data_IF_999878372204
#
_entry.id   IF_999878372204
#
_cell.length_a   1.000
_cell.length_b   1.000
_cell.length_c   1.000
_cell.angle_alpha   90.00
_cell.angle_beta   90.00
_cell.angle_gamma   90.00
#
_symmetry.space_group_name_H-M   'P 1'
#
loop_
_entity.id
_entity.type
_entity.pdbx_description
1 polymer ?
#
# COMPACT_ATOMS: atom_id res chain seq x y z
N UNK A 1 2.82 -1.99 -41.80
CA UNK A 1 4.64 -2.22 -41.91
C UNK A 1 5.47 -1.71 -40.85
N UNK A 2 5.14 0.14 -40.97
CA UNK A 2 6.22 1.08 -40.03
C UNK A 2 6.18 0.53 -38.31
N UNK A 3 5.13 -0.12 -38.08
CA UNK A 3 5.75 -0.68 -36.19
C UNK A 3 6.84 -1.80 -36.24
N UNK A 4 6.80 -2.76 -37.75
CA UNK A 4 7.46 -3.80 -37.56
C UNK A 4 8.75 -3.44 -37.87
N UNK A 5 9.11 -2.18 -38.54
CA UNK A 5 10.45 -1.83 -39.01
C UNK A 5 11.16 -0.98 -37.52
N UNK A 6 10.42 -0.42 -36.82
CA UNK A 6 10.36 0.60 -35.73
C UNK A 6 11.12 -0.48 -34.59
N UNK A 7 10.09 -2.05 -34.43
CA UNK A 7 10.68 -2.87 -33.07
C UNK A 7 11.73 -3.68 -33.63
N UNK A 8 12.30 -4.38 -35.53
CA UNK A 8 13.49 -4.53 -35.44
C UNK A 8 14.24 -3.54 -35.24
N UNK A 9 14.61 -2.41 -35.76
CA UNK A 9 15.14 -1.47 -35.33
C UNK A 9 15.71 -0.89 -33.31
N UNK A 10 15.07 -1.01 -33.19
CA UNK A 10 15.02 -1.35 -31.31
C UNK A 10 15.90 -2.36 -31.34
N UNK A 11 15.30 -3.76 -31.26
CA UNK A 11 16.01 -4.99 -31.10
C UNK A 11 17.45 -4.76 -31.22
N UNK A 12 17.61 -4.23 -32.90
CA UNK A 12 19.28 -4.01 -33.70
C UNK A 12 20.13 -3.11 -32.71
N UNK A 13 19.43 -1.81 -31.78
CA UNK A 13 19.91 -1.10 -31.12
C UNK A 13 20.00 -1.64 -29.87
N UNK A 14 19.55 -2.28 -29.19
CA UNK A 14 19.34 -2.84 -28.10
C UNK A 14 20.40 -4.47 -27.70
N UNK A 15 20.81 -4.34 -28.48
CA UNK A 15 21.57 -5.59 -29.35
C UNK A 15 23.27 -5.22 -29.42
N UNK A 16 23.29 -3.99 -30.11
CA UNK A 16 24.58 -3.35 -30.55
C UNK A 16 25.21 -2.51 -28.87
N UNK A 17 23.91 -2.18 -27.94
CA UNK A 17 24.17 -1.11 -26.82
C UNK A 17 24.49 -2.39 -25.91
N UNK A 18 23.94 -3.56 -25.91
CA UNK A 18 24.07 -4.95 -24.72
C UNK A 18 25.72 -5.39 -25.11
N UNK A 19 26.10 -5.37 -26.36
CA UNK A 19 27.12 -5.95 -27.05
C UNK A 19 28.42 -5.15 -26.53
N UNK A 20 28.17 -3.61 -27.12
CA UNK A 20 29.41 -2.85 -26.57
C UNK A 20 29.42 -2.09 -24.56
N UNK A 21 28.46 -2.60 -24.30
CA UNK A 21 28.24 -2.72 -23.03
C UNK A 21 29.40 -3.54 -22.17
N UNK A 22 28.69 -5.38 -22.90
CA UNK A 22 29.79 -6.14 -22.46
C UNK A 22 31.59 -5.91 -22.66
N UNK A 23 31.38 -5.62 -23.60
CA UNK A 23 32.98 -4.90 -23.95
C UNK A 23 33.57 -4.45 -22.95
N UNK A 24 32.97 -2.99 -22.55
CA UNK A 24 32.97 -2.39 -21.79
C UNK A 24 33.13 -2.56 -20.82
N UNK A 25 32.45 -2.60 -19.91
CA UNK A 25 32.31 -3.34 -18.66
C UNK A 25 33.56 -4.51 -18.68
N UNK A 26 33.65 -5.40 -19.62
CA UNK A 26 35.14 -6.34 -19.71
C UNK A 26 36.31 -5.64 -18.95
N UNK A 27 36.21 -4.65 -19.85
CA UNK A 27 37.45 -3.35 -19.73
C UNK A 27 37.48 -2.98 -18.82
N UNK A 28 36.34 -2.23 -18.07
CA UNK A 28 36.31 -1.80 -16.81
C UNK A 28 36.35 -2.19 -15.80
N UNK A 29 36.13 -3.83 -15.55
CA UNK A 29 36.31 -4.67 -14.52
C UNK A 29 38.06 -4.84 -14.71
N UNK A 30 38.59 -4.99 -15.73
CA UNK A 30 39.89 -5.30 -15.37
C UNK A 30 40.85 -4.28 -14.88
N UNK A 31 40.48 -2.66 -15.20
CA UNK A 31 41.16 -1.25 -14.89
C UNK A 31 40.68 -1.17 -13.28
N UNK A 32 39.67 -1.91 -13.30
CA UNK A 32 39.49 -2.15 -11.98
C UNK A 32 40.05 -2.94 -10.49
N UNK A 33 40.27 -3.83 -11.46
CA UNK A 33 40.72 -4.87 -10.49
C UNK A 33 42.72 -4.38 -10.83
N UNK A 34 43.25 -3.89 -11.33
CA UNK A 34 44.13 -3.02 -11.11
C UNK A 34 44.42 -1.63 -10.62
N UNK A 35 42.95 -1.16 -10.17
CA UNK A 35 43.14 0.15 -9.46
C UNK A 35 41.68 0.45 -8.57
N UNK A 36 41.82 0.42 -7.48
CA UNK A 36 40.59 0.36 -6.96
C UNK A 36 40.23 1.82 -6.65
N UNK A 37 40.13 2.74 -7.79
CA UNK A 37 40.12 4.48 -7.30
C UNK A 37 38.84 4.92 -7.95
N UNK A 38 38.13 5.32 -6.90
CA UNK A 38 36.72 5.89 -6.70
C UNK A 38 35.66 6.01 -8.24
N UNK A 39 37.40 6.66 -9.51
CA UNK A 39 36.79 7.01 -10.66
C UNK A 39 36.82 5.67 -11.71
N UNK A 40 37.10 4.17 -11.19
CA UNK A 40 37.16 3.27 -12.05
C UNK A 40 36.03 2.33 -11.57
N UNK A 41 35.94 2.77 -10.33
CA UNK A 41 34.17 2.01 -9.83
C UNK A 41 33.11 2.26 -10.51
N UNK A 42 33.05 3.88 -10.31
CA UNK A 42 31.58 4.51 -11.52
C UNK A 42 31.57 3.83 -13.19
N UNK A 43 33.23 3.86 -13.26
CA UNK A 43 32.76 3.69 -14.65
C UNK A 43 32.18 2.13 -14.88
N UNK A 44 32.72 1.36 -14.02
CA UNK A 44 32.57 -0.31 -13.30
C UNK A 44 30.89 -0.41 -13.63
N UNK A 45 30.30 0.59 -12.64
CA UNK A 45 28.64 0.23 -12.38
C UNK A 45 27.99 1.34 -13.58
N UNK A 46 28.32 1.95 -14.02
CA UNK A 46 28.46 2.49 -15.66
C UNK A 46 28.19 2.15 -16.72
N UNK A 47 28.90 1.24 -16.76
CA UNK A 47 29.20 0.06 -18.29
C UNK A 47 28.23 -1.00 -17.57
N UNK A 48 28.12 -1.58 -16.08
CA UNK A 48 26.71 -2.54 -15.85
C UNK A 48 25.97 -1.99 -16.05
N UNK A 49 24.94 -0.52 -15.97
CA UNK A 49 23.91 -0.32 -16.09
C UNK A 49 23.98 0.24 -17.80
N UNK A 50 24.73 0.18 -18.48
CA UNK A 50 24.19 0.48 -20.24
C UNK A 50 24.08 -1.10 -20.66
N UNK A 51 25.02 -2.21 -20.12
CA UNK A 51 24.75 -3.61 -20.53
C UNK A 51 23.50 -3.86 -20.45
N UNK A 52 22.82 -3.71 -18.88
CA UNK A 52 21.72 -3.80 -18.54
C UNK A 52 20.53 -3.27 -19.19
N UNK A 53 20.84 -1.95 -19.69
CA UNK A 53 19.50 -0.94 -20.65
C UNK A 53 19.72 -1.87 -22.09
N UNK A 54 20.77 -2.15 -22.66
CA UNK A 54 20.91 -2.44 -23.92
C UNK A 54 20.39 -4.15 -23.87
N UNK A 55 20.52 -4.94 -22.52
CA UNK A 55 19.97 -6.21 -22.66
C UNK A 55 17.96 -5.95 -22.54
N UNK A 56 17.60 -4.96 -21.77
CA UNK A 56 16.64 -4.94 -21.45
C UNK A 56 15.52 -3.93 -23.10
N UNK A 57 16.41 -3.71 -23.47
CA UNK A 57 15.68 -3.06 -25.10
C UNK A 57 15.68 -3.92 -25.78
N UNK A 58 16.51 -4.82 -26.35
CA UNK A 58 16.72 -5.84 -27.17
C UNK A 58 15.85 -6.83 -26.57
N UNK A 59 15.41 -7.31 -25.20
CA UNK A 59 14.35 -8.11 -25.13
C UNK A 59 12.99 -7.51 -25.01
N UNK A 60 12.62 -6.11 -24.99
CA UNK A 60 11.43 -5.28 -25.13
C UNK A 60 11.72 -5.65 -27.20
N UNK A 61 12.29 -5.05 -27.74
CA UNK A 61 11.65 -5.10 -28.82
C UNK A 61 11.66 -6.59 -29.70
N UNK A 62 12.36 -7.44 -29.12
CA UNK A 62 12.22 -9.19 -29.37
C UNK A 62 10.67 -9.34 -29.22
N UNK A 63 9.93 -9.22 -27.74
CA UNK A 63 8.92 -9.45 -27.53
C UNK A 63 8.06 -8.57 -28.11
N UNK A 64 8.15 -7.25 -28.59
CA UNK A 64 7.38 -6.64 -29.30
C UNK A 64 7.13 -7.09 -30.64
N UNK A 65 8.52 -7.87 -31.46
CA UNK A 65 8.08 -8.51 -32.48
C UNK A 65 7.19 -10.27 -32.35
N UNK A 66 7.85 -10.59 -31.45
CA UNK A 66 6.79 -12.02 -31.60
C UNK A 66 5.51 -11.78 -30.71
N UNK A 67 4.56 -10.73 -30.25
CA UNK A 67 4.07 -11.10 -29.62
C UNK A 67 3.03 -9.36 -29.85
N UNK A 68 3.59 -8.49 -30.38
CA UNK A 68 3.01 -6.87 -30.48
C UNK A 68 2.08 -6.81 -31.44
N UNK A 69 1.48 -7.91 -32.09
CA UNK A 69 0.51 -8.21 -33.14
C UNK A 69 -1.16 -8.03 -32.72
N UNK A 70 -1.37 -7.94 -31.44
CA UNK A 70 -2.18 -8.45 -30.69
C UNK A 70 -2.88 -7.32 -29.78
N UNK A 71 -2.28 -6.15 -29.21
CA UNK A 71 -2.49 -5.09 -28.79
C UNK A 71 -3.46 -3.94 -30.03
N UNK A 72 -4.67 -4.30 -30.19
CA UNK A 72 -5.42 -3.50 -30.66
C UNK A 72 -5.55 -2.21 -29.65
N UNK A 73 -5.20 -1.22 -30.25
CA UNK A 73 -5.23 -0.08 -29.29
C UNK A 73 -6.94 0.32 -28.64
N UNK A 74 -7.14 -0.47 -27.92
CA UNK A 74 -8.24 -0.12 -27.10
C UNK A 74 -7.73 1.30 -26.12
N UNK A 75 -8.70 2.52 -26.68
CA UNK A 75 -8.72 3.28 -25.10
C UNK A 75 -8.13 3.24 -23.73
N UNK A 76 -7.29 3.30 -24.06
CA UNK A 76 -6.89 3.31 -22.36
C UNK A 76 -8.03 4.18 -21.00
N UNK A 77 -9.11 2.92 -20.88
CA UNK A 77 -10.02 3.52 -19.83
C UNK A 77 -9.31 2.98 -18.39
N UNK A 78 -9.31 4.31 -17.48
CA UNK A 78 -9.03 3.80 -15.80
C UNK A 78 -10.02 3.42 -15.57
N UNK A 79 -11.22 2.52 -15.31
CA UNK A 79 -11.66 2.03 -14.42
C UNK A 79 -11.77 1.97 -13.41
N UNK A 80 -12.22 3.64 -12.83
CA UNK A 80 -12.41 4.41 -11.38
C UNK A 80 -13.61 3.71 -10.61
N UNK A 81 -14.88 3.09 -11.38
CA UNK A 81 -15.44 2.25 -10.14
C UNK A 81 -15.26 0.90 -10.26
N UNK A 82 -15.64 0.44 -9.40
CA UNK A 82 -15.63 -1.32 -8.87
C UNK A 82 -16.57 -2.24 -9.57
N UNK A 83 -16.59 -3.18 -10.58
CA UNK A 83 -18.00 -3.67 -11.24
C UNK A 83 -18.10 -4.47 -9.62
N UNK A 84 -20.11 -4.35 -10.65
CA UNK A 84 -21.00 -4.85 -9.55
C UNK A 84 -21.25 -6.19 -9.96
N UNK A 85 -21.51 -7.18 -9.03
CA UNK A 85 -21.95 -8.72 -9.20
C UNK A 85 -23.29 -8.41 -8.33
N UNK A 86 -24.34 -9.05 -9.46
CA UNK A 86 -25.86 -9.30 -8.62
C UNK A 86 -25.92 -10.86 -7.67
N UNK A 87 -25.95 -10.08 -6.51
CA UNK A 87 -26.54 -11.78 -5.49
C UNK A 87 -27.73 -11.34 -5.24
N UNK A 88 -28.47 -12.56 -5.54
CA UNK A 88 -29.45 -12.49 -4.72
C UNK A 88 -31.11 -10.89 -5.16
N UNK A 89 -30.56 -10.49 -6.24
CA UNK A 89 -31.25 -9.04 -6.50
C UNK A 89 -30.62 -7.92 -6.43
N UNK A 90 -29.49 -7.88 -5.64
CA UNK A 90 -28.66 -6.87 -4.85
C UNK A 90 -27.61 -6.65 -5.89
N UNK A 91 -27.20 -5.35 -6.17
CA UNK A 91 -26.41 -5.25 -7.23
C UNK A 91 -25.15 -4.54 -5.95
N UNK A 92 -24.13 -5.58 -5.50
CA UNK A 92 -22.90 -5.55 -4.59
C UNK A 92 -21.55 -5.55 -5.44
N UNK A 93 -20.88 -3.84 -4.93
CA UNK A 93 -19.59 -3.73 -5.49
C UNK A 93 -18.39 -5.44 -5.05
N UNK A 94 -17.84 -5.87 -5.83
CA UNK A 94 -17.04 -6.71 -5.85
C UNK A 94 -16.23 -6.70 -4.98
N UNK A 95 -15.67 -5.47 -4.11
CA UNK A 95 -14.64 -4.49 -3.57
C UNK A 95 -15.71 -5.14 -1.97
N UNK A 96 -17.17 -5.09 -1.42
CA UNK A 96 -17.53 -5.25 -0.59
C UNK A 96 -17.43 -6.91 -0.17
N UNK A 97 -17.91 -7.48 -1.44
CA UNK A 97 -17.64 -9.09 -1.31
C UNK A 97 -16.39 -9.34 -0.67
N UNK A 98 -14.76 -8.35 -1.28
CA UNK A 98 -13.94 -8.68 -0.85
C UNK A 98 -13.35 -8.70 0.69
N UNK A 99 -13.71 -7.59 1.02
CA UNK A 99 -14.01 -7.16 2.28
C UNK A 99 -14.36 -7.91 3.43
N UNK A 100 -15.84 -8.89 2.84
CA UNK A 100 -16.20 -9.36 3.83
C UNK A 100 -14.83 -10.67 3.83
N UNK A 101 -15.04 -11.76 2.63
CA UNK A 101 -13.74 -12.50 2.90
C UNK A 101 -13.11 -12.42 3.37
N UNK A 102 -11.98 -11.26 3.26
CA UNK A 102 -11.01 -10.71 4.21
C UNK A 102 -11.57 -10.43 5.56
N UNK A 103 -12.37 -10.10 6.08
CA UNK A 103 -12.98 -10.18 7.71
C UNK A 103 -13.35 -11.56 8.32
N UNK A 104 -14.04 -12.48 7.21
CA UNK A 104 -14.03 -13.81 8.27
C UNK A 104 -12.36 -14.29 7.72
N UNK A 105 -11.90 -14.63 6.61
CA UNK A 105 -10.45 -15.04 7.11
C UNK A 105 -9.61 -14.80 8.06
N UNK A 106 -9.98 -13.19 8.80
CA UNK A 106 -9.40 -12.35 10.04
C UNK A 106 -9.87 -12.93 11.13
N UNK A 107 -10.93 -13.28 10.93
CA UNK A 107 -11.81 -13.83 12.21
C UNK A 107 -11.59 -15.36 12.09
N UNK A 108 -11.32 -16.07 11.07
CA UNK A 108 -11.10 -17.69 11.45
C UNK A 108 -9.55 -17.47 11.97
N UNK A 109 -8.74 -16.69 11.27
CA UNK A 109 -7.22 -16.99 11.64
C UNK A 109 -7.16 -16.69 13.10
N UNK A 110 -7.88 -15.31 13.91
CA UNK A 110 -8.28 -15.09 15.31
C UNK A 110 -8.44 -16.19 16.37
N UNK A 111 -10.31 -16.65 15.63
CA UNK A 111 -10.19 -18.22 16.39
C UNK A 111 -9.38 -19.56 16.36
N UNK A 112 -9.01 -19.30 15.27
CA UNK A 112 -7.46 -20.60 15.26
C UNK A 112 -7.05 -20.58 16.35
N UNK A 113 -6.31 -19.47 16.03
CA UNK A 113 -4.92 -18.65 17.24
C UNK A 113 -5.67 -19.15 18.74
N UNK A 114 -6.77 -18.82 18.85
CA UNK A 114 -7.79 -18.94 20.21
C UNK A 114 -7.53 -20.07 20.58
N UNK A 115 -8.18 -20.79 19.78
CA UNK A 115 -8.05 -22.37 20.12
C UNK A 115 -7.01 -22.77 20.11
N UNK A 116 -6.24 -23.26 19.34
CA UNK A 116 -5.15 -23.68 19.08
C UNK A 116 -4.00 -23.41 19.75
N UNK A 117 -3.84 -22.34 19.60
CA UNK A 117 -2.43 -21.46 19.94
C UNK A 117 -2.31 -20.86 21.41
N UNK A 118 -3.06 -20.47 21.87
CA UNK A 118 -2.88 -19.67 23.15
C UNK A 118 -3.33 -20.82 24.37
N UNK A 119 -3.62 -22.06 24.09
CA UNK A 119 -4.02 -22.86 25.14
C UNK A 119 -2.26 -23.30 25.56
N UNK A 120 -1.73 -23.15 24.42
CA UNK A 120 -0.23 -24.32 23.90
C UNK A 120 1.21 -23.23 24.67
N UNK A 121 0.54 -22.00 24.81
CA UNK A 121 1.41 -21.44 25.01
C UNK A 121 2.20 -21.86 27.08
N UNK A 122 2.90 -21.22 26.95
CA UNK A 122 4.49 -21.49 28.10
C UNK A 122 5.19 -20.24 28.40
N UNK A 123 5.82 -20.19 29.26
CA UNK A 123 6.41 -19.36 30.41
C UNK A 123 7.66 -19.03 29.32
N UNK A 124 8.13 -20.10 29.10
CA UNK A 124 9.03 -20.22 28.07
C UNK A 124 8.91 -20.09 26.14
N UNK A 125 8.61 -18.65 25.79
CA UNK A 125 8.05 -18.62 24.40
C UNK A 125 8.84 -19.37 23.35
N UNK A 126 8.07 -20.46 22.25
CA UNK A 126 8.49 -20.59 21.29
C UNK A 126 8.89 -19.62 20.49
N UNK A 127 9.38 -19.93 18.95
CA UNK A 127 9.30 -18.76 18.27
C UNK A 127 8.46 -18.33 17.52
N UNK A 128 6.99 -19.23 17.48
CA UNK A 128 6.33 -18.38 17.05
C UNK A 128 5.00 -17.51 17.89
N UNK A 129 5.23 -18.10 19.12
CA UNK A 129 4.58 -17.30 20.74
C UNK A 129 5.17 -16.08 20.85
N UNK A 130 6.29 -15.91 20.92
CA UNK A 130 7.74 -15.29 20.55
C UNK A 130 7.14 -13.56 19.57
N UNK A 131 7.00 -14.12 18.40
CA UNK A 131 6.11 -12.97 17.50
C UNK A 131 4.90 -12.62 17.53
N UNK A 132 3.58 -13.22 18.11
CA UNK A 132 2.72 -12.88 18.37
C UNK A 132 2.46 -12.11 19.62
N UNK A 133 3.23 -12.42 20.44
CA UNK A 133 3.57 -11.78 21.81
C UNK A 133 4.23 -10.38 21.23
N UNK A 134 5.11 -10.11 20.74
CA UNK A 134 6.32 -8.82 20.18
C UNK A 134 4.91 -8.00 19.14
N UNK A 135 4.17 -8.43 18.59
CA UNK A 135 3.65 -7.58 17.92
C UNK A 135 1.80 -7.03 18.51
N UNK A 136 1.97 -8.02 19.41
CA UNK A 136 0.63 -6.88 20.40
C UNK A 136 1.43 -6.63 21.30
N UNK A 137 2.26 -7.14 22.40
CA UNK A 137 3.20 -5.84 22.85
C UNK A 137 3.31 -4.47 22.45
N UNK A 138 4.26 -4.52 21.04
CA UNK A 138 4.50 -3.40 20.38
C UNK A 138 3.04 -2.71 19.94
N UNK A 139 2.22 -2.82 19.73
CA UNK A 139 0.61 -2.25 19.48
C UNK A 139 0.10 -1.58 20.51
N UNK A 140 0.06 -2.56 22.16
CA UNK A 140 -0.02 -2.27 22.97
C UNK A 140 0.23 -1.14 23.79
N UNK A 141 1.81 -0.99 23.49
CA UNK A 141 2.87 -0.08 24.03
C UNK A 141 2.99 0.96 22.95
N UNK A 142 2.82 1.17 21.47
CA UNK A 142 2.52 2.78 21.36
C UNK A 142 1.17 3.00 21.14
N UNK A 143 0.07 2.35 21.14
CA UNK A 143 -1.22 2.91 21.49
C UNK A 143 -1.07 3.68 23.16
N UNK A 144 -0.73 2.67 24.44
CA UNK A 144 -0.46 3.71 25.72
C UNK A 144 0.51 4.79 25.10
N UNK A 145 1.45 4.84 24.52
CA UNK A 145 2.12 5.70 24.25
C UNK A 145 2.15 7.03 23.86
N UNK A 146 1.02 7.13 22.74
CA UNK A 146 0.52 7.82 22.39
C UNK A 146 -0.83 8.95 23.14
N UNK A 147 -1.75 7.79 23.43
CA UNK A 147 -3.33 8.11 23.73
C UNK A 147 -3.13 8.44 25.26
N UNK A 148 -2.13 7.49 25.91
CA UNK A 148 -2.18 6.96 27.28
C UNK A 148 -3.14 5.83 27.53
N UNK A 149 -3.05 5.52 29.44
CA UNK A 149 -4.19 4.36 29.04
C UNK A 149 -5.70 4.40 29.25
N UNK A 150 -6.43 4.32 28.17
CA UNK A 150 -7.65 4.73 28.03
C UNK A 150 -8.21 2.79 27.98
N UNK A 151 -7.75 1.90 28.28
CA UNK A 151 -8.37 0.62 28.57
C UNK A 151 -7.71 -0.09 27.25
N UNK A 152 -7.82 -1.36 27.25
CA UNK A 152 -7.32 -2.29 26.48
C UNK A 152 -7.85 -2.79 24.85
N UNK A 153 -9.15 -1.82 25.22
CA UNK A 153 -10.30 -2.54 23.57
C UNK A 153 -9.80 -1.25 23.02
N UNK A 154 -8.80 -0.38 23.13
CA UNK A 154 -8.64 0.35 22.01
C UNK A 154 -7.44 0.17 21.74
N UNK A 155 -6.17 -0.52 21.98
CA UNK A 155 -4.96 -1.34 21.48
C UNK A 155 -5.76 -2.61 20.58
N UNK A 156 -6.93 -3.33 20.83
CA UNK A 156 -7.67 -4.62 20.24
C UNK A 156 -7.83 -4.28 18.69
N UNK A 157 -8.58 -2.95 18.67
CA UNK A 157 -9.09 -2.24 17.43
C UNK A 157 -8.23 -1.55 16.60
N UNK A 158 -6.65 -0.82 17.68
CA UNK A 158 -5.94 -0.87 16.58
C UNK A 158 -5.61 -1.89 15.63
N UNK A 159 -5.18 -2.77 16.18
CA UNK A 159 -4.52 -4.35 15.87
C UNK A 159 -5.28 -4.53 15.17
N UNK A 160 -7.01 -5.30 14.96
CA UNK A 160 -7.47 -5.14 14.07
C UNK A 160 -7.66 -4.39 12.73
N UNK A 161 -8.17 -3.25 13.33
CA UNK A 161 -7.78 -2.31 11.92
C UNK A 161 -6.37 -2.43 11.12
N UNK A 162 -5.03 -2.53 11.84
CA UNK A 162 -4.42 -2.88 10.92
C UNK A 162 -3.94 -3.99 10.56
N UNK A 163 -4.85 -5.09 11.27
CA UNK A 163 -4.70 -6.41 10.41
C UNK A 163 -5.38 -6.30 9.09
N UNK A 164 -6.90 -5.85 9.04
CA UNK A 164 -7.68 -5.50 8.10
C UNK A 164 -6.89 -5.05 6.98
N UNK A 165 -6.24 -3.58 6.85
CA UNK A 165 -5.56 -3.07 6.23
C UNK A 165 -4.70 -3.60 5.61
N UNK A 166 -3.60 -4.31 6.48
CA UNK A 166 -2.83 -5.24 5.56
C UNK A 166 -3.35 -6.25 4.73
N UNK A 167 -4.39 -6.81 5.16
CA UNK A 167 -5.23 -7.74 4.65
C UNK A 167 -5.86 -7.23 3.05
N UNK A 168 -6.15 -5.96 2.89
CA UNK A 168 -6.64 -5.31 2.13
C UNK A 168 -5.11 -5.25 0.92
N UNK A 169 -4.08 -4.37 1.50
CA UNK A 169 -2.79 -5.10 0.37
C UNK A 169 -2.92 -6.17 0.07
N UNK A 170 -2.61 -7.33 1.17
CA UNK A 170 -2.42 -8.58 0.84
C UNK A 170 -2.76 -9.22 -0.88
N UNK A 171 -4.19 -8.68 -0.87
CA UNK A 171 -5.62 -9.03 -1.94
C UNK A 171 -4.78 -8.79 -3.26
N UNK A 172 -4.32 -7.22 -3.07
CA UNK A 172 -3.98 -6.74 -4.55
C UNK A 172 -2.24 -7.14 -4.88
N UNK A 173 -1.76 -7.86 -4.11
CA UNK A 173 -0.75 -8.12 -4.73
C UNK A 173 -1.50 -9.70 -5.06
N UNK A 174 -2.08 -10.66 -4.98
CA UNK A 174 -2.79 -11.23 -5.90
C UNK A 174 -3.86 -11.03 -7.15
N UNK A 175 -3.45 -10.09 -6.94
CA UNK A 175 -4.15 -9.27 -8.66
C UNK A 175 -5.60 -8.91 -8.68
N UNK A 176 -6.20 -8.97 -7.25
CA UNK A 176 -7.92 -8.08 -7.10
C UNK A 176 -7.73 -6.99 -6.70
N UNK A 177 -8.51 -5.99 -7.22
CA UNK A 177 -8.76 -4.81 -6.80
C UNK A 177 -9.13 -4.48 -5.06
N UNK A 178 -7.46 -3.87 -4.67
CA UNK A 178 -8.12 -3.87 -3.37
C UNK A 178 -9.15 -2.81 -2.40
N UNK A 179 -10.14 -3.41 -2.01
CA UNK A 179 -11.30 -2.63 -1.11
C UNK A 179 -11.41 -1.36 -0.70
N UNK A 180 -9.78 -1.25 -0.01
CA UNK A 180 -9.53 0.72 0.11
C UNK A 180 -8.73 0.92 -1.47
N UNK A 181 -9.00 0.47 -2.52
CA UNK A 181 -9.68 1.56 -3.66
C UNK A 181 -10.72 1.96 -3.66
N UNK A 182 -11.92 1.79 -3.14
CA UNK A 182 -12.81 2.28 -3.25
C UNK A 182 -13.83 3.00 -2.26
N UNK A 183 -13.65 4.28 -2.56
CA UNK A 183 -14.23 5.46 -1.70
C UNK A 183 -15.33 4.91 -0.43
N UNK A 184 -16.56 4.16 -0.82
CA UNK A 184 -17.33 3.85 0.06
C UNK A 184 -17.08 3.18 0.79
N UNK A 185 -15.80 2.35 0.64
CA UNK A 185 -15.04 1.37 2.00
C UNK A 185 -13.77 2.26 2.34
N UNK A 186 -13.36 3.20 2.16
CA UNK A 186 -12.49 3.96 2.80
C UNK A 186 -13.49 5.22 3.75
N UNK A 187 -14.18 5.83 3.17
CA UNK A 187 -15.67 6.60 4.00
C UNK A 187 -15.95 5.68 4.94
N UNK A 188 -16.26 4.40 4.86
CA UNK A 188 -16.99 3.78 6.23
C UNK A 188 -15.53 3.48 7.50
N UNK A 189 -14.52 3.25 6.70
CA UNK A 189 -12.85 3.09 7.90
C UNK A 189 -13.05 4.47 8.44
N UNK A 190 -12.82 5.49 7.81
CA UNK A 190 -13.54 6.78 8.14
C UNK A 190 -14.18 7.67 9.47
N UNK A 191 -15.61 6.59 8.64
CA UNK A 191 -16.17 7.08 9.86
C UNK A 191 -16.46 6.45 11.21
N UNK A 192 -16.18 5.16 10.86
CA UNK A 192 -16.33 4.36 12.22
C UNK A 192 -14.43 4.75 13.17
N UNK A 193 -13.62 5.36 12.56
CA UNK A 193 -12.70 5.97 13.42
C UNK A 193 -13.07 7.64 14.29
N UNK A 194 -14.15 8.35 12.90
CA UNK A 194 -14.44 9.69 14.06
C UNK A 194 -15.43 9.35 14.67
N UNK A 195 -16.33 8.23 14.62
CA UNK A 195 -17.42 7.65 15.35
C UNK A 195 -16.14 7.03 17.30
N UNK A 196 -15.50 6.54 16.71
CA UNK A 196 -14.32 6.60 18.11
C UNK A 196 -13.24 7.06 18.61
N UNK A 197 -13.40 8.37 18.16
CA UNK A 197 -12.28 9.50 18.43
C UNK A 197 -13.75 10.20 19.34
N UNK A 198 -14.71 10.63 19.00
CA UNK A 198 -16.00 11.08 19.87
C UNK A 198 -16.50 9.98 20.70
N UNK A 199 -16.24 8.92 20.82
CA UNK A 199 -16.53 7.91 21.92
C UNK A 199 -15.45 8.01 23.02
N UNK A 200 -13.99 8.29 22.86
CA UNK A 200 -13.19 8.37 23.98
C UNK A 200 -13.28 9.72 24.11
N UNK A 201 -13.83 11.01 23.36
CA UNK A 201 -13.43 11.99 23.84
C UNK A 201 -14.52 11.74 24.89
N UNK A 202 -15.47 11.46 24.82
CA UNK A 202 -17.04 11.83 25.16
C UNK A 202 -16.51 11.23 26.61
N UNK A 203 -16.53 9.52 26.47
CA UNK A 203 -16.03 8.85 27.88
C UNK A 203 -15.07 9.42 28.87
N UNK A 204 -14.07 10.29 28.33
CA UNK A 204 -13.34 11.22 29.49
C UNK A 204 -13.20 12.44 29.50
N UNK A 205 -14.05 12.92 29.21
CA UNK A 205 -14.76 14.41 29.32
C UNK A 205 -16.22 14.86 29.73
N UNK A 206 -16.75 13.81 29.31
CA UNK A 206 -18.62 13.70 29.49
C UNK A 206 -18.86 14.50 28.30
N UNK A 207 -20.06 14.53 27.78
CA UNK A 207 -20.62 15.00 26.97
C UNK A 207 -20.36 16.88 27.03
N UNK A 208 -20.75 17.40 27.61
CA UNK A 208 -20.89 19.04 28.00
C UNK A 208 -19.20 19.23 27.99
N UNK A 209 -18.61 18.53 28.90
CA UNK A 209 -16.87 19.28 28.83
C UNK A 209 -16.29 18.38 27.22
N UNK A 210 -16.95 17.68 26.19
CA UNK A 210 -16.48 17.70 24.88
C UNK A 210 -16.82 19.10 24.16
N UNK A 211 -18.40 19.36 24.30
CA UNK A 211 -18.45 20.67 23.96
C UNK A 211 -18.04 21.63 24.18
N UNK A 212 -17.68 21.89 25.32
CA UNK A 212 -17.17 22.80 26.04
C UNK A 212 -15.60 22.89 25.67
N UNK A 213 -14.75 21.79 25.03
CA UNK A 213 -13.47 21.60 24.76
C UNK A 213 -13.31 22.45 23.29
N UNK A 214 -14.85 22.02 22.55
CA UNK A 214 -14.82 22.92 21.09
C UNK A 214 -15.01 24.43 21.28
N UNK A 215 -15.08 24.78 22.37
CA UNK A 215 -15.62 26.25 22.28
C UNK A 215 -14.15 26.60 23.04
N UNK A 216 -13.30 26.35 23.48
CA UNK A 216 -11.48 26.79 23.85
C UNK A 216 -10.90 26.94 23.13
N UNK A 217 -10.07 28.21 22.94
CA UNK A 217 -9.74 29.06 23.88
C UNK A 217 -10.93 30.37 23.71
N UNK A 218 -11.73 30.49 23.08
CA UNK A 218 -12.82 31.41 22.94
C UNK A 218 -14.16 31.36 22.02
N UNK A 219 -14.97 31.42 22.52
CA UNK A 219 -15.94 30.88 21.41
C UNK A 219 -16.91 31.44 20.13
N UNK A 220 -15.59 32.05 19.64
CA UNK A 220 -15.78 32.29 17.96
C UNK A 220 -14.68 31.34 17.42
N UNK A 221 -14.16 30.44 18.18
CA UNK A 221 -13.31 29.05 17.17
C UNK A 221 -14.05 28.11 17.14
N UNK A 222 -15.41 28.05 18.00
CA UNK A 222 -16.47 26.98 18.18
C UNK A 222 -16.99 26.60 16.57
N UNK A 223 -17.47 27.15 15.92
CA UNK A 223 -18.05 27.50 14.43
C UNK A 223 -16.74 26.46 13.72
N UNK A 224 -15.12 26.88 13.76
CA UNK A 224 -14.19 26.53 13.14
C UNK A 224 -13.81 25.54 13.77
N UNK A 225 -13.78 25.24 14.90
CA UNK A 225 -13.37 23.90 15.19
C UNK A 225 -14.24 22.50 15.17
N UNK A 226 -15.56 22.80 14.85
CA UNK A 226 -16.94 21.98 14.74
C UNK A 226 -16.00 21.64 13.15
N UNK A 227 -16.15 22.74 12.04
CA UNK A 227 -15.57 22.24 10.55
C UNK A 227 -14.47 21.81 10.44
N UNK A 228 -13.64 21.80 11.53
CA UNK A 228 -12.24 20.67 11.39
C UNK A 228 -12.59 19.20 11.94
N UNK A 229 -13.29 19.75 12.74
CA UNK A 229 -13.72 17.67 13.23
C UNK A 229 -14.44 17.33 12.37
N UNK A 230 -15.31 17.85 12.09
CA UNK A 230 -16.39 17.32 10.63
C UNK A 230 -15.32 16.70 9.24
N UNK A 231 -14.06 17.49 8.71
CA UNK A 231 -13.07 17.63 8.03
C UNK A 231 -12.05 16.42 8.02
N UNK A 232 -12.22 15.76 9.30
CA UNK A 232 -10.87 14.67 9.80
C UNK A 232 -11.88 13.44 9.10
N UNK A 233 -12.74 12.91 9.22
CA UNK A 233 -13.15 11.93 8.50
C UNK A 233 -12.86 11.51 6.71
N UNK A 234 -13.37 13.06 6.77
CA UNK A 234 -13.15 13.32 5.17
C UNK A 234 -11.51 13.37 4.85
N UNK A 235 -10.68 13.94 5.46
CA UNK A 235 -9.17 13.89 5.21
C UNK A 235 -9.26 12.59 5.33
N UNK A 236 -9.18 11.44 5.89
CA UNK A 236 -8.88 10.07 6.48
C UNK A 236 -9.54 9.48 5.31
N UNK A 237 -10.47 9.50 4.67
CA UNK A 237 -10.72 8.98 3.87
C UNK A 237 -10.39 9.38 2.31
N UNK A 238 -10.18 10.45 1.97
CA UNK A 238 -9.73 10.91 0.98
C UNK A 238 -8.30 10.69 0.87
N UNK A 239 -7.48 10.61 1.73
CA UNK A 239 -6.40 10.20 1.64
C UNK A 239 -5.84 8.66 1.96
N UNK A 240 -6.50 7.73 1.80
CA UNK A 240 -6.80 6.48 1.94
C UNK A 240 -7.14 6.02 0.39
N UNK A 241 -8.17 6.55 -0.14
CA UNK A 241 -8.83 6.11 -1.36
C UNK A 241 -7.41 7.00 -2.55
N UNK A 242 -7.26 8.13 -2.02
CA UNK A 242 -6.19 8.23 -3.15
C UNK A 242 -4.99 7.94 -3.51
N UNK A 243 -4.66 7.52 -2.29
CA UNK A 243 -3.07 6.71 -2.23
C UNK A 243 -3.54 5.56 -3.27
N UNK A 244 -4.41 4.86 -2.86
CA UNK A 244 -4.62 3.16 -3.42
C UNK A 244 -4.92 3.37 -4.46
N UNK A 245 -6.21 4.58 -5.33
CA UNK A 245 -6.48 4.58 -6.80
C UNK A 245 -5.09 5.03 -7.65
N UNK A 246 -4.75 6.25 -6.82
CA UNK A 246 -3.21 6.64 -7.16
C UNK A 246 -2.08 5.86 -7.82
N UNK A 247 -2.15 4.49 -7.04
CA UNK A 247 -1.39 3.40 -7.34
C UNK A 247 -1.47 2.58 -8.22
N UNK A 248 -2.98 2.42 -8.33
CA UNK A 248 -3.44 1.45 -8.99
C UNK A 248 -3.36 2.17 -10.57
N UNK A 249 -3.78 3.27 -10.70
CA UNK A 249 -4.02 3.91 -12.38
C UNK A 249 -2.15 4.33 -12.33
N UNK A 250 -1.35 4.72 -11.65
CA UNK A 250 -0.32 4.44 -12.09
C UNK A 250 0.44 3.29 -12.28
N UNK A 251 0.36 1.78 -11.87
CA UNK A 251 0.56 0.86 -12.34
C UNK A 251 -0.13 -0.06 -13.58
N UNK A 252 -1.44 0.64 -14.04
CA UNK A 252 -2.01 0.13 -15.41
C UNK A 252 -1.66 0.89 -16.18
N UNK A 253 -1.75 2.42 -16.45
CA UNK A 253 -0.46 2.93 -16.88
C UNK A 253 0.55 2.82 -17.45
N UNK A 254 1.62 2.08 -16.69
CA UNK A 254 2.77 1.96 -16.71
C UNK A 254 2.54 -0.30 -17.57
N UNK A 255 1.62 -0.75 -17.14
CA UNK A 255 1.25 -1.60 -17.94
C UNK A 255 0.90 -1.61 -19.41
N UNK A 256 0.00 -0.71 -19.65
CA UNK A 256 -0.30 -0.07 -21.11
C UNK A 256 0.77 0.14 -21.83
N UNK A 257 1.82 1.15 -20.79
CA UNK A 257 2.94 2.24 -22.09
C UNK A 257 3.53 1.02 -22.11
N UNK A 258 4.39 -0.43 -21.08
CA UNK A 258 5.20 -0.95 -21.71
C UNK A 258 4.56 -2.31 -22.40
N UNK A 259 3.46 -2.74 -22.82
CA UNK A 259 2.81 -3.58 -23.15
C UNK A 259 3.47 -5.07 -22.85
N UNK A 260 3.89 -5.41 -23.96
CA UNK A 260 4.95 -6.97 -23.69
C UNK A 260 6.02 -6.68 -23.10
N UNK A 261 6.60 -5.44 -22.78
CA UNK A 261 7.74 -5.13 -22.03
C UNK A 261 7.17 -5.07 -20.96
N UNK A 262 5.94 -5.22 -20.54
CA UNK A 262 5.96 -5.46 -19.02
C UNK A 262 6.58 -5.96 -17.77
N UNK A 263 7.85 -6.42 -18.14
CA UNK A 263 8.33 -7.31 -17.37
C UNK A 263 9.58 -7.28 -16.47
N UNK A 264 9.92 -7.07 -15.27
CA UNK A 264 11.44 -6.80 -14.70
C UNK A 264 10.78 -5.58 -13.94
N UNK A 265 10.63 -4.03 -14.62
CA UNK A 265 10.43 -2.81 -13.99
C UNK A 265 9.40 -2.76 -13.79
N UNK A 266 7.71 -3.39 -13.67
CA UNK A 266 7.00 -2.88 -13.49
C UNK A 266 6.18 -4.25 -12.41
N UNK A 267 7.18 -5.31 -12.28
CA UNK A 267 7.26 -5.93 -10.90
C UNK A 267 7.97 -5.26 -9.86
N UNK A 268 8.93 -4.42 -10.09
CA UNK A 268 9.30 -4.08 -8.89
C UNK A 268 8.89 -2.48 -8.67
N UNK A 269 8.34 -2.03 -9.40
CA UNK A 269 7.45 -1.03 -9.11
C UNK A 269 5.99 -1.47 -8.62
N UNK A 270 5.15 -2.38 -8.74
CA UNK A 270 4.29 -3.40 -8.36
C UNK A 270 5.20 -3.69 -6.75
N UNK A 271 5.61 -4.28 -6.67
CA UNK A 271 6.62 -4.32 -5.09
C UNK A 271 5.74 -3.28 -4.06
N UNK A 272 6.85 -1.89 -5.02
CA UNK A 272 6.58 -0.80 -3.69
C UNK A 272 5.19 -0.51 -3.73
N UNK A 273 4.30 -0.24 -4.91
CA UNK A 273 2.90 0.78 -5.21
C UNK A 273 2.00 -1.01 -3.98
N UNK A 274 1.97 -1.69 -4.04
CA UNK A 274 1.30 -3.27 -3.99
C UNK A 274 2.10 -3.32 -2.75
N UNK A 275 2.72 -3.50 -1.99
CA UNK A 275 3.37 -3.64 -0.65
C UNK A 275 3.77 -2.67 -0.33
N UNK A 276 4.67 -2.00 -0.27
CA UNK A 276 5.48 -1.04 0.77
C UNK A 276 4.53 0.18 1.22
N UNK A 277 3.51 0.83 0.08
CA UNK A 277 2.89 1.82 -0.20
C UNK A 277 1.76 1.63 0.81
N UNK A 278 0.98 0.60 0.76
CA UNK A 278 -0.11 -0.25 1.87
C UNK A 278 0.35 0.05 3.05
N UNK A 279 1.46 -0.89 3.25
CA UNK A 279 2.24 -1.03 4.62
C UNK A 279 2.72 0.18 5.71
N UNK A 280 3.10 1.37 4.56
CA UNK A 280 3.19 2.95 5.02
C UNK A 280 1.79 3.67 5.14
N UNK A 281 1.11 3.46 4.34
CA UNK A 281 -0.39 4.17 4.66
C UNK A 281 -1.17 3.67 6.01
N UNK A 282 -1.38 2.16 6.03
CA UNK A 282 -2.00 1.37 7.75
C UNK A 282 -0.75 2.30 8.64
N UNK A 283 0.30 2.02 8.67
CA UNK A 283 0.71 2.89 9.57
C UNK A 283 0.40 4.24 9.95
N UNK A 284 0.63 5.32 8.77
CA UNK A 284 -0.03 6.43 8.78
C UNK A 284 -1.15 6.56 9.54
N UNK A 285 -2.19 5.89 8.61
CA UNK A 285 -3.95 6.23 9.25
C UNK A 285 -3.87 5.49 10.35
N UNK A 286 -3.39 4.34 11.33
CA UNK A 286 -3.29 4.31 13.07
C UNK A 286 -2.72 5.36 13.49
N UNK A 287 -1.57 5.37 13.16
CA UNK A 287 -0.70 7.15 13.77
C UNK A 287 -2.14 8.11 14.15
N UNK A 288 -2.25 8.28 12.82
CA UNK A 288 -3.52 9.49 12.76
C UNK A 288 -4.58 9.03 13.93
N UNK A 289 -5.03 8.33 13.36
CA UNK A 289 -6.35 7.88 14.24
C UNK A 289 -5.52 7.50 16.14
N UNK A 290 -4.62 7.11 16.35
CA UNK A 290 -4.59 7.73 17.96
C UNK A 290 -4.42 9.11 18.14
N UNK A 291 -3.55 10.17 16.75
CA UNK A 291 -3.07 11.19 17.58
C UNK A 291 -4.67 12.18 17.51
N UNK A 292 -5.45 11.84 16.25
CA UNK A 292 -6.68 12.32 17.09
C UNK A 292 -7.85 11.92 17.71
N UNK A 293 -7.64 10.77 18.75
CA UNK A 293 -8.19 10.07 19.84
C UNK A 293 -7.75 10.93 20.59
N UNK A 294 -6.01 11.44 20.72
CA UNK A 294 -5.20 11.81 21.72
C UNK A 294 -6.45 13.49 22.05
N UNK A 295 -6.09 13.77 20.99
CA UNK A 295 -6.54 15.59 20.70
C UNK A 295 -8.37 15.69 21.42
N UNK A 296 -9.04 14.58 21.24
CA UNK A 296 -10.08 14.46 21.59
C UNK A 296 -9.78 14.07 23.36
N UNK A 297 -9.39 13.54 23.51
CA UNK A 297 -9.11 12.99 24.90
C UNK A 297 -8.61 14.25 25.95
N UNK A 298 -7.52 15.13 25.30
CA UNK A 298 -6.64 16.20 26.21
C UNK A 298 -7.77 17.42 26.35
#
# INVERSE_FOLDING_TARGET
MGNVLTYSLMTAIGIALAVSGYCWRRLASRKYAADKSKKNRRTKTLTSLLFLLGCWLAIYGLLKLLFGNHAETEGFEVEIWAERVQVGGYSLSTTVIISWIIMAVLLLAALLIRIFVIPKFRDKPGKFQNVLELIVETVCKYTKTSVGDLGDNLPAYILSLACFMVGCAAVELLGYRAPTADITMTLALALITFILINYYGIKKKGVVGRIKSLAKPTPVVFPMKIVSDLAVPVSLACRLFGNMLGGMIVMDLLYYALGSAAIGIPSVLGLYFNLFHPLIQTFIFVTLTLTFINEAVE
#
